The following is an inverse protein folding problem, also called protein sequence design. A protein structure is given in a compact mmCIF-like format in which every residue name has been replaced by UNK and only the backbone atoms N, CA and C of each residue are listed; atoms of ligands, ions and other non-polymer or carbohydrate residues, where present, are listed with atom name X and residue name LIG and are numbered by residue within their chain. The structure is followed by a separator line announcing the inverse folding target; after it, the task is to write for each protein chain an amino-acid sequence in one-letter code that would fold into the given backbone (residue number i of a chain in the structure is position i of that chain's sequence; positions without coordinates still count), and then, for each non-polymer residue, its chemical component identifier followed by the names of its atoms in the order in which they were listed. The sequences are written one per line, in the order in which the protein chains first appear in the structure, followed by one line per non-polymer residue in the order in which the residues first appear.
data_IF_948236178798
#
_entry.id   IF_948236178798
#
_cell.length_a   1.000
_cell.length_b   1.000
_cell.length_c   1.000
_cell.angle_alpha   90.00
_cell.angle_beta   90.00
_cell.angle_gamma   90.00
#
_symmetry.space_group_name_H-M   'P 1'
#
loop_
_entity.id
_entity.type
_entity.pdbx_description
1 polymer ?
#
# COMPACT_ATOMS: atom_id res chain seq x y z
N UNK A 1 2.10 7.94 -26.70
CA UNK A 1 1.63 7.18 -25.77
C UNK A 1 2.03 8.35 -24.77
N UNK A 2 1.55 8.39 -23.50
CA UNK A 2 1.95 9.44 -21.83
C UNK A 2 2.91 8.91 -21.44
N UNK A 3 3.79 9.30 -21.37
CA UNK A 3 5.35 8.48 -20.78
C UNK A 3 4.93 8.63 -19.08
N UNK A 4 5.36 7.57 -18.89
CA UNK A 4 5.27 7.01 -17.24
C UNK A 4 5.62 8.24 -16.38
N UNK A 5 4.42 8.98 -15.75
CA UNK A 5 4.49 9.95 -15.05
C UNK A 5 5.59 9.75 -12.88
N UNK A 6 6.77 10.19 -13.56
CA UNK A 6 7.28 9.21 -12.60
C UNK A 6 7.12 9.80 -11.18
N UNK A 7 6.82 9.52 -10.11
CA UNK A 7 6.20 9.56 -8.84
C UNK A 7 7.91 9.80 -8.07
N UNK A 8 7.50 10.86 -7.36
CA UNK A 8 8.39 10.94 -6.30
C UNK A 8 8.39 10.34 -5.11
N UNK A 9 8.97 9.71 -4.25
CA UNK A 9 8.75 9.12 -2.97
C UNK A 9 9.98 9.47 -1.68
N UNK A 10 9.13 10.09 -0.78
CA UNK A 10 10.61 10.12 0.37
C UNK A 10 11.39 9.06 0.47
N UNK A 11 12.76 9.30 0.51
CA UNK A 11 13.82 8.21 0.89
C UNK A 11 14.54 8.63 1.89
N UNK A 12 15.75 7.86 2.56
CA UNK A 12 16.68 8.51 3.52
C UNK A 12 16.48 9.26 3.39
N UNK A 13 16.50 9.65 5.05
CA UNK A 13 17.53 10.97 5.34
C UNK A 13 18.92 11.67 5.07
N UNK A 14 18.44 12.69 4.60
CA UNK A 14 20.07 13.02 4.47
C UNK A 14 20.07 14.62 5.06
N UNK A 15 21.90 14.46 5.91
CA UNK A 15 21.82 15.78 6.21
C UNK A 15 21.84 17.21 5.58
N UNK A 16 20.83 18.00 5.45
CA UNK A 16 20.95 19.22 5.06
C UNK A 16 21.83 20.02 5.21
N UNK A 17 22.41 21.37 4.81
CA UNK A 17 23.04 22.21 4.79
C UNK A 17 22.77 23.29 5.82
N UNK A 18 21.85 23.13 6.70
CA UNK A 18 21.28 23.82 7.65
C UNK A 18 20.89 22.76 8.68
N UNK A 19 21.86 21.84 8.91
CA UNK A 19 21.72 21.30 9.69
C UNK A 19 20.84 20.42 10.45
N UNK A 20 19.60 20.24 9.92
CA UNK A 20 18.60 19.62 9.57
C UNK A 20 18.47 18.29 9.07
N UNK A 21 17.91 17.36 8.95
CA UNK A 21 17.62 16.03 7.76
C UNK A 21 16.28 16.60 6.97
N UNK A 22 16.87 16.37 5.50
CA UNK A 22 15.50 16.06 4.50
C UNK A 22 15.84 14.81 4.08
N UNK A 23 14.37 14.06 3.64
CA UNK A 23 14.81 12.83 2.72
C UNK A 23 14.55 13.10 1.63
N UNK A 24 15.54 12.27 0.89
CA UNK A 24 15.94 12.17 -0.76
C UNK A 24 14.83 11.60 -1.45
N UNK A 25 14.23 12.94 -2.19
CA UNK A 25 13.58 12.57 -2.89
C UNK A 25 13.81 11.05 -4.21
N UNK A 26 13.48 10.42 -4.09
CA UNK A 26 13.44 8.83 -5.16
C UNK A 26 12.59 8.68 -6.08
N UNK A 27 12.83 8.55 -7.54
CA UNK A 27 11.77 8.57 -8.04
C UNK A 27 10.97 6.52 -8.44
N UNK A 28 10.23 6.93 -8.46
CA UNK A 28 9.18 5.25 -8.19
C UNK A 28 8.41 5.27 -9.53
N UNK A 29 7.85 4.22 -9.76
CA UNK A 29 6.93 3.89 -10.42
C UNK A 29 5.51 4.47 -9.87
N UNK A 30 4.93 4.71 -10.66
CA UNK A 30 3.42 4.99 -10.21
C UNK A 30 2.61 3.98 -9.95
N UNK A 31 1.96 4.01 -8.50
CA UNK A 31 1.41 2.95 -8.00
C UNK A 31 0.20 2.38 -9.06
N UNK A 32 -0.13 1.19 -9.04
CA UNK A 32 -1.28 0.46 -9.21
C UNK A 32 -2.01 0.18 -8.47
N UNK A 33 -3.63 0.14 -8.54
CA UNK A 33 -4.90 -0.17 -7.84
C UNK A 33 -4.98 -1.47 -8.07
N UNK A 34 -4.75 -2.28 -7.00
CA UNK A 34 -5.31 -3.97 -6.36
C UNK A 34 -7.15 -3.96 -5.77
N UNK A 35 -7.59 -4.70 -6.08
CA UNK A 35 -8.69 -5.51 -5.20
C UNK A 35 -7.80 -6.73 -5.13
N UNK A 36 -7.89 -6.84 -3.46
CA UNK A 36 -7.53 -8.17 -2.79
C UNK A 36 -8.66 -8.20 -2.22
N UNK A 37 -9.10 -9.78 -1.97
CA UNK A 37 -10.02 -10.54 -1.24
C UNK A 37 -8.87 -11.49 -0.12
N UNK A 38 -9.37 -11.18 1.26
CA UNK A 38 -8.66 -11.74 2.32
C UNK A 38 -9.75 -12.44 3.14
N UNK A 39 -9.74 -13.65 3.02
CA UNK A 39 -10.41 -14.53 4.11
C UNK A 39 -9.62 -14.56 5.21
N UNK A 40 -10.26 -14.81 6.32
CA UNK A 40 -10.06 -14.91 7.77
C UNK A 40 -10.34 -16.32 8.26
N UNK A 41 -8.99 -17.07 8.89
CA UNK A 41 -9.04 -18.64 8.79
C UNK A 41 -9.84 -19.00 9.96
N UNK A 42 -10.86 -18.55 10.47
CA UNK A 42 -11.33 -18.70 11.44
C UNK A 42 -12.92 -18.82 11.68
N UNK A 43 -13.69 -19.77 11.47
CA UNK A 43 -14.22 -20.48 11.57
C UNK A 43 -15.90 -19.72 11.37
N UNK A 44 -15.99 -18.61 11.61
CA UNK A 44 -17.36 -17.53 11.26
C UNK A 44 -16.95 -16.49 10.38
N UNK A 45 -16.56 -15.99 10.31
CA UNK A 45 -15.85 -14.68 9.38
C UNK A 45 -15.56 -14.62 7.83
N UNK A 46 -16.84 -14.13 7.04
CA UNK A 46 -16.68 -13.64 5.47
C UNK A 46 -15.17 -12.81 4.94
N UNK A 47 -15.28 -13.26 4.45
CA UNK A 47 -14.10 -12.52 3.58
C UNK A 47 -14.58 -11.42 2.86
N UNK A 48 -13.17 -10.15 2.99
CA UNK A 48 -13.30 -9.15 2.90
C UNK A 48 -12.39 -8.22 1.89
N UNK A 49 -13.02 -7.99 0.84
CA UNK A 49 -12.76 -7.27 -0.37
C UNK A 49 -11.81 -5.51 -0.03
N UNK A 50 -10.66 -5.85 -0.37
CA UNK A 50 -9.90 -4.30 0.37
C UNK A 50 -9.70 -3.67 -1.10
N UNK A 51 -9.24 -2.68 -1.32
CA UNK A 51 -9.01 -2.02 -2.30
C UNK A 51 -7.63 -0.88 -2.20
N UNK A 52 -6.79 -1.76 -2.54
CA UNK A 52 -5.12 -1.07 -2.29
C UNK A 52 -4.50 -0.21 -3.29
N UNK A 53 -4.31 0.69 -2.68
CA UNK A 53 -2.70 1.25 -4.22
C UNK A 53 -1.30 0.79 -3.89
N UNK A 54 -0.77 0.04 -4.87
CA UNK A 54 0.30 -1.01 -4.67
C UNK A 54 1.31 -0.68 -5.98
N UNK A 55 2.64 -0.53 -6.00
CA UNK A 55 3.86 -0.52 -6.55
C UNK A 55 3.52 -1.87 -7.46
N UNK A 56 3.36 -3.17 -6.64
CA UNK A 56 3.05 -4.36 -7.47
C UNK A 56 1.57 -5.42 -6.51
N UNK A 57 1.53 -6.34 -7.29
CA UNK A 57 0.83 -7.42 -6.62
C UNK A 57 1.26 -7.60 -5.11
N UNK A 58 2.65 -8.51 -4.95
CA UNK A 58 3.12 -8.61 -3.57
C UNK A 58 2.75 -7.72 -2.61
N UNK A 59 3.63 -6.45 -3.06
CA UNK A 59 2.96 -5.19 -1.52
C UNK A 59 1.60 -5.16 -1.98
N UNK A 60 0.65 -5.34 -2.80
CA UNK A 60 -0.74 -5.33 -2.68
C UNK A 60 -1.41 -6.03 -1.59
N UNK A 61 -0.92 -7.52 -1.87
CA UNK A 61 -1.27 -8.43 -0.80
C UNK A 61 -0.83 -8.31 0.48
N UNK A 62 0.36 -7.93 0.78
CA UNK A 62 0.71 -7.33 2.19
C UNK A 62 0.03 -6.59 2.84
N UNK A 63 -0.43 -5.53 1.53
CA UNK A 63 -1.45 -3.69 2.18
C UNK A 63 -2.31 -4.55 2.84
N UNK A 64 -3.38 -5.54 1.93
CA UNK A 64 -4.49 -6.10 2.07
C UNK A 64 -4.52 -6.41 3.34
N UNK A 65 -3.65 -7.38 3.52
CA UNK A 65 -3.66 -8.08 4.81
C UNK A 65 -3.55 -7.36 6.00
N UNK A 66 -2.54 -6.49 5.99
CA UNK A 66 -2.29 -5.36 6.84
C UNK A 66 -3.60 -4.62 7.25
N UNK A 67 -4.06 -4.25 6.29
CA UNK A 67 -5.55 -3.12 6.13
C UNK A 67 -6.75 -3.83 6.64
N UNK A 68 -6.75 -5.69 6.88
CA UNK A 68 -7.26 -6.38 7.28
C UNK A 68 -7.24 -6.40 9.07
N UNK A 69 -5.69 -6.79 9.42
CA UNK A 69 -4.73 -6.57 10.72
C UNK A 69 -5.67 -5.47 11.57
N UNK A 70 -5.48 -4.21 11.28
CA UNK A 70 -5.41 -3.01 11.51
C UNK A 70 -7.26 -2.85 11.92
N UNK A 71 -8.29 -4.07 11.16
CA UNK A 71 -9.74 -3.24 11.74
C UNK A 71 -9.85 -4.47 12.64
N UNK A 72 -9.28 -5.64 12.19
CA UNK A 72 -9.84 -7.27 13.03
C UNK A 72 -9.56 -6.82 14.39
N UNK A 73 -10.25 -7.54 15.29
CA UNK A 73 -10.32 -7.67 16.76
C UNK A 73 -9.13 -8.40 16.72
N UNK A 74 -8.74 -8.75 18.06
CA UNK A 74 -7.20 -9.83 18.72
C UNK A 74 -7.66 -10.93 18.37
N UNK A 75 -8.87 -11.59 18.29
CA UNK A 75 -9.17 -12.85 18.13
C UNK A 75 -9.41 -13.61 16.78
N UNK A 76 -9.14 -12.45 15.77
CA UNK A 76 -8.65 -12.72 14.51
C UNK A 76 -7.33 -12.92 13.87
N UNK A 77 -6.52 -13.92 14.22
CA UNK A 77 -4.90 -13.84 14.09
C UNK A 77 -4.51 -14.87 12.83
N UNK A 78 -5.45 -15.48 11.97
CA UNK A 78 -4.85 -15.81 10.61
C UNK A 78 -6.11 -15.43 9.72
N UNK A 79 -5.17 -14.76 8.67
CA UNK A 79 -5.73 -14.35 7.38
C UNK A 79 -4.95 -15.02 6.21
N UNK A 80 -5.78 -15.41 5.01
CA UNK A 80 -5.04 -15.65 4.09
C UNK A 80 -5.45 -14.93 2.26
N UNK A 81 -4.96 -14.70 1.44
CA UNK A 81 -4.84 -14.17 0.33
C UNK A 81 -6.02 -15.12 -0.75
N UNK A 82 -7.05 -14.69 -0.74
CA UNK A 82 -8.10 -15.67 -1.54
C UNK A 82 -8.07 -15.39 -3.29
N UNK A 83 -8.30 -13.92 -3.61
CA UNK A 83 -7.76 -13.19 -4.64
C UNK A 83 -6.84 -11.70 -4.99
N UNK A 84 -6.03 -11.53 -5.93
CA UNK A 84 -6.17 -10.46 -6.09
C UNK A 84 -6.01 -9.86 -7.80
N UNK A 85 -6.33 -8.81 -7.83
CA UNK A 85 -6.94 -8.26 -9.15
C UNK A 85 -6.42 -6.78 -9.62
N UNK A 86 -5.91 -6.29 -10.39
CA UNK A 86 -4.68 -5.14 -11.00
C UNK A 86 -6.43 -4.66 -11.44
N UNK A 87 -6.72 -3.27 -10.99
CA UNK A 87 -8.40 -2.74 -11.45
C UNK A 87 -7.20 -1.78 -12.75
N UNK A 88 -8.05 -1.84 -13.52
CA UNK A 88 -7.67 -1.26 -14.81
C UNK A 88 -8.17 0.75 -14.79
N UNK A 89 -8.15 1.54 -13.53
CA UNK A 89 -7.81 2.47 -13.57
C UNK A 89 -6.75 3.38 -12.46
N UNK A 90 -6.54 4.53 -12.95
CA UNK A 90 -6.17 5.39 -11.90
C UNK A 90 -5.87 5.23 -10.50
N UNK A 91 -5.37 5.15 -9.60
CA UNK A 91 -5.10 5.39 -8.29
C UNK A 91 -6.12 6.62 -7.79
N UNK A 92 -7.29 6.50 -7.28
CA UNK A 92 -7.81 8.44 -6.26
C UNK A 92 -6.55 8.92 -5.69
N UNK A 93 -6.97 10.32 -5.53
CA UNK A 93 -6.22 11.29 -4.72
C UNK A 93 -6.05 10.67 -3.27
N UNK A 94 -6.68 10.14 -2.76
CA UNK A 94 -6.91 9.33 -1.36
C UNK A 94 -6.18 8.34 -1.74
N UNK A 95 -6.61 7.10 -2.58
CA UNK A 95 -5.54 6.03 -2.31
C UNK A 95 -4.01 6.14 -2.91
N UNK A 96 -4.00 7.67 -3.16
CA UNK A 96 -2.53 7.94 -3.83
C UNK A 96 -1.94 8.56 -2.40
N UNK A 97 -2.45 8.94 -1.66
CA UNK A 97 -1.70 9.61 -0.15
C UNK A 97 -1.68 8.82 0.81
N UNK A 98 -2.61 7.84 0.39
CA UNK A 98 -2.90 6.20 1.79
C UNK A 98 -1.11 6.03 1.30
N UNK A 99 -1.20 5.18 0.05
CA UNK A 99 0.26 4.68 -0.23
C UNK A 99 1.23 6.02 -0.12
N UNK A 100 1.43 7.07 -0.16
CA UNK A 100 2.73 7.83 0.62
C UNK A 100 2.21 8.13 1.94
N UNK A 101 1.74 8.20 2.43
CA UNK A 101 1.88 8.21 4.32
C UNK A 101 2.64 6.95 4.78
N UNK A 102 2.26 5.51 4.26
CA UNK A 102 2.75 4.05 4.22
C UNK A 102 3.90 4.39 4.28
N UNK A 103 4.58 4.79 3.28
CA UNK A 103 6.17 5.10 2.71
C UNK A 103 6.84 6.17 3.67
N UNK A 104 6.23 6.98 4.48
CA UNK A 104 6.90 8.10 5.10
C UNK A 104 6.72 7.14 6.36
N UNK A 105 6.06 6.81 7.14
CA UNK A 105 6.20 6.00 8.49
C UNK A 105 7.40 4.75 8.46
N UNK A 106 7.78 4.06 6.98
CA UNK A 106 8.62 3.07 7.10
C UNK A 106 10.22 3.63 7.50
N UNK A 107 10.37 4.46 7.37
CA UNK A 107 11.57 4.95 7.46
C UNK A 107 12.46 5.48 9.08
#
# INVERSE_FOLDING_TARGET
MPEPQQIYIPGPLHPDLFGGETPVMLPSDAPKVFRVEVSYLVAERRSRTVTVAAANRTEGARLAVQAVEDRAHEDDHDHEVDDIEALDRAPTTEEMEAWKARRRVAQ
#
